data_IF_574252466723
#
_entry.id   IF_574252466723
#
_cell.length_a   1.000
_cell.length_b   1.000
_cell.length_c   1.000
_cell.angle_alpha   90.00
_cell.angle_beta   90.00
_cell.angle_gamma   90.00
#
_symmetry.space_group_name_H-M   'P 1'
#
loop_
_entity.id
_entity.type
_entity.pdbx_description
1 polymer ?
#
# COMPACT_ATOMS: atom_id res chain seq x y z
N UNK A 1 -19.61 -19.47 9.37
CA UNK A 1 -19.20 -19.26 7.86
C UNK A 1 -19.42 -17.65 7.75
N UNK A 2 -18.16 -17.18 7.10
CA UNK A 2 -18.39 -15.76 6.31
C UNK A 2 -19.20 -15.39 6.26
N UNK A 3 -20.41 -14.14 6.55
CA UNK A 3 -21.54 -13.98 5.67
C UNK A 3 -20.80 -12.79 4.38
N UNK A 4 -19.43 -12.56 4.33
CA UNK A 4 -19.20 -11.68 3.24
C UNK A 4 -18.50 -12.43 2.35
N UNK A 5 -18.23 -13.80 2.20
CA UNK A 5 -17.94 -14.30 1.03
C UNK A 5 -18.86 -14.85 0.47
N UNK A 6 -20.12 -14.93 0.94
CA UNK A 6 -21.23 -15.45 0.45
C UNK A 6 -21.77 -14.55 -0.51
N UNK A 7 -22.01 -13.33 0.42
CA UNK A 7 -22.68 -11.76 -0.19
C UNK A 7 -21.47 -11.41 -1.48
N UNK A 8 -20.55 -11.94 -1.43
CA UNK A 8 -19.45 -11.42 -2.68
C UNK A 8 -19.95 -11.93 -3.59
N UNK A 9 -19.46 -13.62 -3.64
CA UNK A 9 -20.12 -14.34 -4.70
C UNK A 9 -21.48 -14.10 -5.32
N UNK A 10 -22.55 -14.21 -3.61
CA UNK A 10 -23.86 -13.61 -4.64
C UNK A 10 -24.17 -12.95 -4.96
N UNK A 11 -23.69 -11.66 -4.87
CA UNK A 11 -24.35 -10.17 -4.96
C UNK A 11 -23.22 -9.43 -5.89
N UNK A 12 -21.85 -9.56 -6.18
CA UNK A 12 -21.19 -9.27 -7.11
C UNK A 12 -20.87 -10.29 -8.18
N UNK A 13 -19.51 -11.37 -7.56
CA UNK A 13 -19.22 -12.33 -8.92
C UNK A 13 -20.17 -12.88 -9.84
N UNK A 14 -21.61 -13.40 -9.51
CA UNK A 14 -22.26 -13.71 -10.09
C UNK A 14 -23.05 -12.75 -11.45
N UNK A 15 -22.36 -11.58 -11.29
CA UNK A 15 -22.97 -10.56 -11.89
C UNK A 15 -21.88 -10.46 -13.27
N UNK A 16 -20.25 -10.61 -12.62
CA UNK A 16 -19.23 -10.59 -13.75
C UNK A 16 -19.23 -11.35 -15.11
N UNK A 17 -18.89 -11.13 -16.41
CA UNK A 17 -18.87 -11.85 -17.43
C UNK A 17 -17.45 -12.45 -16.86
N UNK A 18 -17.81 -14.10 -17.51
CA UNK A 18 -16.73 -15.08 -16.93
C UNK A 18 -16.73 -15.59 -15.65
N UNK A 19 -17.85 -15.21 -14.95
CA UNK A 19 -18.14 -16.20 -13.79
C UNK A 19 -18.60 -17.80 -13.73
N UNK A 20 -18.22 -18.60 -13.45
CA UNK A 20 -17.76 -20.06 -13.52
C UNK A 20 -19.39 -20.95 -13.27
N UNK A 21 -19.78 -19.91 -12.35
CA UNK A 21 -20.86 -20.60 -11.27
C UNK A 21 -20.14 -21.37 -9.80
N UNK A 22 -20.88 -21.44 -8.60
CA UNK A 22 -20.28 -21.88 -7.57
C UNK A 22 -20.11 -23.79 -7.31
N UNK A 23 -20.24 -24.09 -8.31
CA UNK A 23 -20.00 -25.80 -9.03
C UNK A 23 -19.63 -25.75 -10.53
N UNK A 24 -18.76 -27.28 -10.56
CA UNK A 24 -18.55 -27.36 -12.34
C UNK A 24 -19.58 -27.51 -12.66
N UNK A 25 -21.13 -28.21 -12.39
CA UNK A 25 -22.55 -28.91 -13.11
C UNK A 25 -22.80 -26.91 -13.71
N UNK A 26 -22.53 -25.73 -13.18
CA UNK A 26 -22.99 -24.99 -13.53
C UNK A 26 -22.29 -23.63 -14.52
N UNK A 27 -21.10 -24.39 -14.72
CA UNK A 27 -20.21 -23.54 -15.46
C UNK A 27 -21.03 -23.30 -16.99
N UNK A 28 -20.91 -22.06 -17.29
CA UNK A 28 -21.17 -22.01 -18.83
C UNK A 28 -20.08 -22.84 -19.87
N UNK A 29 -20.82 -23.09 -20.98
CA UNK A 29 -20.32 -23.53 -22.31
C UNK A 29 -19.45 -22.88 -22.35
N UNK A 30 -19.03 -21.53 -22.12
CA UNK A 30 -17.91 -20.64 -23.01
C UNK A 30 -17.59 -19.60 -21.86
N UNK A 31 -17.36 -19.75 -20.93
CA UNK A 31 -16.78 -18.67 -19.57
C UNK A 31 -15.03 -18.50 -19.85
N UNK A 32 -14.52 -18.61 -20.34
CA UNK A 32 -13.25 -18.55 -20.86
C UNK A 32 -12.98 -17.72 -22.08
N UNK A 33 -13.63 -17.53 -22.93
CA UNK A 33 -13.80 -16.58 -23.87
C UNK A 33 -14.72 -15.53 -23.05
N UNK A 34 -15.07 -15.52 -22.13
CA UNK A 34 -15.95 -14.41 -21.43
C UNK A 34 -15.24 -13.64 -20.25
N UNK A 35 -13.68 -14.41 -20.10
CA UNK A 35 -13.25 -14.07 -18.87
C UNK A 35 -11.96 -12.88 -19.55
N UNK A 36 -12.63 -11.67 -19.85
CA UNK A 36 -11.83 -10.35 -20.17
C UNK A 36 -11.50 -9.49 -19.15
N UNK A 37 -11.95 -9.89 -18.15
CA UNK A 37 -11.09 -9.05 -17.21
C UNK A 37 -9.47 -8.84 -16.45
N UNK A 38 -8.69 -8.14 -16.82
CA UNK A 38 -7.63 -8.38 -15.79
C UNK A 38 -7.89 -7.92 -14.29
N UNK A 39 -6.77 -8.81 -13.37
CA UNK A 39 -6.72 -9.12 -11.87
C UNK A 39 -6.67 -7.13 -11.38
N UNK A 40 -6.45 -6.31 -12.24
CA UNK A 40 -6.72 -4.57 -11.62
C UNK A 40 -7.59 -4.34 -11.62
N UNK A 41 -8.81 -4.51 -13.37
CA UNK A 41 -10.32 -3.99 -13.17
C UNK A 41 -11.09 -4.76 -12.60
N UNK A 42 -10.49 -6.07 -12.14
CA UNK A 42 -11.74 -6.90 -11.61
C UNK A 42 -11.73 -6.46 -9.71
N UNK A 43 -10.43 -5.56 -9.34
CA UNK A 43 -10.52 -5.26 -8.16
C UNK A 43 -11.12 -3.37 -8.28
N UNK A 44 -10.97 -3.35 -9.31
CA UNK A 44 -12.01 -1.52 -9.23
C UNK A 44 -13.22 -1.80 -9.63
N UNK A 45 -13.80 -3.03 -9.92
CA UNK A 45 -15.11 -3.45 -10.27
C UNK A 45 -15.68 -3.23 -8.56
N UNK A 46 -14.96 -4.36 -7.92
CA UNK A 46 -14.94 -4.84 -6.63
C UNK A 46 -15.13 -3.54 -5.79
N UNK A 47 -14.13 -2.57 -5.52
CA UNK A 47 -14.07 -1.80 -4.80
C UNK A 47 -15.37 -0.75 -5.32
N UNK A 48 -16.00 -0.24 -6.66
CA UNK A 48 -16.74 0.57 -6.70
C UNK A 48 -18.30 -0.30 -6.10
N UNK A 49 -18.68 -1.81 -6.68
CA UNK A 49 -19.65 -2.25 -6.04
C UNK A 49 -19.43 -1.99 -4.47
N UNK A 50 -18.13 -2.23 -3.35
CA UNK A 50 -18.55 -1.90 -2.44
C UNK A 50 -18.85 -0.64 -2.20
N UNK A 51 -18.80 0.21 -2.32
CA UNK A 51 -18.20 1.73 -2.15
C UNK A 51 -19.55 2.49 -2.73
N UNK A 52 -20.13 2.30 -3.70
CA UNK A 52 -21.37 2.72 -3.79
C UNK A 52 -22.53 1.84 -3.76
N UNK A 53 -22.59 0.58 -3.71
CA UNK A 53 -23.64 -0.63 -3.22
C UNK A 53 -23.66 -1.10 -1.61
N UNK A 54 -22.46 -1.87 -1.31
CA UNK A 54 -22.68 -2.72 -0.18
C UNK A 54 -22.69 -2.42 1.16
N UNK A 55 -21.85 -0.87 1.29
CA UNK A 55 -21.72 -0.06 2.24
C UNK A 55 -22.58 0.46 3.22
N UNK A 56 -23.36 0.81 2.40
CA UNK A 56 -24.52 1.47 2.52
C UNK A 56 -25.95 0.80 2.62
N UNK A 57 -25.80 -0.33 2.10
CA UNK A 57 -26.66 -1.56 2.06
C UNK A 57 -27.00 -2.18 3.33
N UNK A 58 -28.45 -1.84 3.66
CA UNK A 58 -29.28 -2.21 5.28
C UNK A 58 -28.69 -4.02 5.15
N UNK A 59 -28.35 -4.69 5.96
CA UNK A 59 -27.43 -6.00 6.46
C UNK A 59 -28.70 -6.62 7.88
N UNK A 60 -29.66 -7.96 7.24
CA UNK A 60 -30.51 -8.20 8.77
C UNK A 60 -29.68 -8.86 9.86
N UNK A 61 -28.39 -9.69 9.47
CA UNK A 61 -27.16 -10.12 10.31
C UNK A 61 -26.82 -8.81 10.87
N UNK A 62 -26.54 -7.44 10.59
CA UNK A 62 -26.12 -6.41 11.71
C UNK A 62 -27.62 -5.84 11.85
N UNK A 63 -27.47 -6.12 13.60
CA UNK A 63 -28.56 -4.90 14.15
C UNK A 63 -27.76 -3.80 15.62
N UNK A 64 -28.51 -3.38 15.41
CA UNK A 64 -28.50 -2.48 16.85
C UNK A 64 -29.17 -2.90 17.82
N UNK A 65 -28.32 -3.21 19.04
CA UNK A 65 -28.68 -4.24 20.88
C UNK A 65 -29.72 -2.84 20.97
N UNK A 66 -29.57 -1.46 20.98
CA UNK A 66 -30.76 -1.26 21.08
C UNK A 66 -32.23 -1.00 20.32
N UNK A 67 -31.90 -0.99 18.74
CA UNK A 67 -32.82 -0.81 18.25
C UNK A 67 -32.70 -2.51 17.35
N UNK A 68 -33.07 -3.61 17.79
CA UNK A 68 -32.87 -4.68 17.20
C UNK A 68 -34.00 -5.05 15.88
N UNK A 69 -34.99 -3.84 15.79
CA UNK A 69 -35.83 -4.37 14.48
C UNK A 69 -35.69 -3.12 13.52
N UNK A 70 -34.52 -2.50 13.68
CA UNK A 70 -33.96 -2.01 12.28
C UNK A 70 -32.64 -2.50 12.08
N UNK A 71 -32.45 -3.19 10.40
CA UNK A 71 -31.43 -3.45 9.84
C UNK A 71 -30.23 -2.54 10.03
N UNK A 72 -29.57 -2.21 9.74
CA UNK A 72 -27.80 -1.17 9.66
C UNK A 72 -27.50 -1.69 8.53
N UNK A 73 -26.77 -1.17 8.01
CA UNK A 73 -25.74 -0.82 7.08
C UNK A 73 -24.45 -0.85 8.18
N UNK A 74 -23.46 -1.56 7.12
CA UNK A 74 -22.06 -1.45 7.85
C UNK A 74 -21.74 0.01 8.26
N UNK A 75 -21.85 1.29 7.57
CA UNK A 75 -21.27 2.30 7.23
C UNK A 75 -22.31 2.99 8.30
N UNK A 76 -23.67 2.55 8.96
CA UNK A 76 -24.31 2.84 10.02
C UNK A 76 -24.00 2.27 10.99
N UNK A 77 -23.20 1.30 10.78
CA UNK A 77 -23.01 0.60 12.30
C UNK A 77 -21.53 1.26 12.73
N UNK A 78 -20.95 1.35 11.84
CA UNK A 78 -19.22 2.45 11.66
C UNK A 78 -19.79 3.27 12.62
N UNK A 79 -21.04 4.41 11.76
CA UNK A 79 -21.33 5.30 12.68
C UNK A 79 -21.54 5.57 14.03
N UNK A 80 -21.78 4.48 14.26
CA UNK A 80 -22.68 4.31 15.41
C UNK A 80 -21.74 4.17 16.94
N UNK A 81 -20.80 2.63 16.46
CA UNK A 81 -19.45 2.93 16.91
C UNK A 81 -18.44 3.97 17.38
N UNK A 82 -18.27 4.59 16.18
CA UNK A 82 -17.58 5.50 16.43
C UNK A 82 -17.67 6.72 17.47
N UNK A 83 -19.72 6.74 17.05
CA UNK A 83 -19.98 7.88 17.94
C UNK A 83 -20.48 7.65 19.44
N UNK A 84 -20.29 6.10 19.92
CA UNK A 84 -20.39 5.25 21.35
C UNK A 84 -18.88 5.15 22.11
N UNK A 85 -17.88 5.31 20.93
CA UNK A 85 -16.27 4.86 21.13
C UNK A 85 -15.04 5.86 21.15
N UNK A 86 -16.14 6.99 20.09
CA UNK A 86 -14.93 7.96 19.95
C UNK A 86 -14.17 7.54 18.06
N UNK A 87 -13.78 8.41 17.74
CA UNK A 87 -12.69 7.96 16.80
C UNK A 87 -11.01 8.19 17.07
N UNK A 88 -10.07 6.98 17.19
CA UNK A 88 -8.44 7.08 17.46
C UNK A 88 -7.87 7.34 16.16
N UNK A 89 -7.76 8.94 15.55
CA UNK A 89 -6.48 8.92 14.67
C UNK A 89 -5.45 8.27 14.96
N UNK A 90 -5.16 7.36 14.04
CA UNK A 90 -3.26 6.57 14.37
C UNK A 90 -2.85 7.88 13.07
N UNK A 91 -2.18 8.15 13.76
CA UNK A 91 -1.16 8.99 13.49
C UNK A 91 0.45 8.18 12.98
N UNK A 92 -0.04 7.88 11.54
CA UNK A 92 1.71 7.13 11.19
C UNK A 92 2.61 7.89 11.11
N UNK A 93 4.00 8.16 11.98
CA UNK A 93 4.99 8.56 11.80
C UNK A 93 5.94 8.33 10.17
N UNK A 94 6.64 8.41 9.62
CA UNK A 94 7.29 8.27 8.41
C UNK A 94 8.20 6.81 8.32
N UNK A 95 8.72 6.61 9.87
CA UNK A 95 9.25 5.40 10.04
C UNK A 95 8.21 4.25 10.65
N UNK A 96 6.70 4.65 10.76
CA UNK A 96 5.53 3.33 10.80
C UNK A 96 5.45 3.04 9.96
N UNK A 97 5.32 3.78 8.82
CA UNK A 97 5.70 2.84 7.52
C UNK A 97 6.30 2.41 6.83
N UNK A 98 7.43 2.10 7.30
CA UNK A 98 8.86 1.05 7.25
C UNK A 98 8.02 0.33 7.74
N UNK A 99 7.56 0.01 8.80
CA UNK A 99 7.32 -1.29 9.86
C UNK A 99 5.91 -2.10 8.46
N UNK A 100 5.26 -1.20 7.89
CA UNK A 100 4.50 -1.54 7.13
C UNK A 100 5.04 -2.56 5.49
N UNK A 101 6.40 -2.14 5.01
CA UNK A 101 7.14 -2.53 4.40
C UNK A 101 7.50 -4.15 3.91
N UNK A 102 7.48 -5.00 3.26
CA UNK A 102 8.17 -6.16 3.15
C UNK A 102 9.36 -6.58 3.44
N UNK A 103 8.83 -7.50 4.55
CA UNK A 103 10.34 -7.77 5.26
C UNK A 103 11.30 -9.13 5.06
N UNK A 104 12.71 -8.85 4.86
CA UNK A 104 13.32 -10.25 4.03
C UNK A 104 14.60 -9.73 5.55
N UNK A 105 14.55 -11.57 6.10
CA UNK A 105 15.48 -11.84 6.91
C UNK A 105 16.92 -11.62 6.49
N UNK A 106 17.83 -10.89 6.50
CA UNK A 106 19.47 -11.27 5.88
C UNK A 106 20.27 -10.77 6.43
N UNK A 107 21.90 -11.69 6.38
CA UNK A 107 22.90 -11.17 7.11
C UNK A 107 23.47 -10.07 6.36
N UNK A 108 24.49 -9.04 7.39
CA UNK A 108 24.66 -8.15 6.98
C UNK A 108 26.34 -8.63 6.77
N UNK A 109 26.72 -8.73 5.33
CA UNK A 109 28.01 -9.15 5.13
C UNK A 109 29.12 -8.22 4.81
N UNK A 110 30.18 -8.67 4.34
CA UNK A 110 31.56 -7.40 4.01
C UNK A 110 31.38 -6.75 3.36
N UNK A 111 29.93 -7.54 1.73
CA UNK A 111 29.99 -6.93 0.95
C UNK A 111 28.14 -6.14 0.66
N UNK A 112 28.07 -6.16 2.02
CA UNK A 112 26.75 -5.41 2.52
C UNK A 112 25.31 -6.74 2.12
N UNK A 113 24.31 -6.19 2.24
CA UNK A 113 23.39 -6.98 1.78
C UNK A 113 22.70 -7.59 0.59
N UNK A 114 22.44 -9.15 0.43
CA UNK A 114 22.16 -9.13 -1.53
C UNK A 114 20.66 -10.22 -1.00
N UNK A 115 19.72 -9.02 -1.63
CA UNK A 115 18.27 -9.25 -2.17
C UNK A 115 18.01 -9.64 -3.28
N UNK A 116 17.58 -10.63 -3.79
CA UNK A 116 16.84 -11.02 -5.19
C UNK A 116 17.84 -10.55 -6.41
N UNK A 117 19.14 -11.00 -6.03
CA UNK A 117 20.27 -10.53 -7.28
C UNK A 117 20.43 -8.84 -7.03
N UNK A 118 20.18 -8.37 -6.08
CA UNK A 118 20.74 -6.68 -5.83
C UNK A 118 21.29 -6.61 -4.46
N UNK A 119 22.60 -5.74 -4.47
CA UNK A 119 23.56 -5.80 -3.38
C UNK A 119 23.41 -4.66 -2.82
N UNK A 120 22.96 -4.33 -1.45
CA UNK A 120 23.33 -2.77 -1.08
C UNK A 120 23.77 -2.58 -0.07
N UNK A 121 24.21 -1.62 -0.47
CA UNK A 121 25.63 -1.31 0.79
C UNK A 121 25.83 0.15 0.92
N UNK A 122 26.01 0.27 2.52
CA UNK A 122 26.75 2.50 2.69
C UNK A 122 27.65 2.22 3.99
N UNK A 123 28.20 3.18 4.42
CA UNK A 123 28.79 3.30 5.08
C UNK A 123 28.52 3.05 6.57
N UNK A 124 27.34 3.06 6.80
CA UNK A 124 26.55 2.61 8.26
C UNK A 124 26.04 1.46 8.36
N UNK A 125 26.13 0.72 7.76
CA UNK A 125 25.83 -0.86 8.04
C UNK A 125 27.50 -1.20 8.64
N UNK A 126 28.62 -0.68 8.62
CA UNK A 126 29.95 -0.67 8.96
C UNK A 126 29.80 -1.67 10.37
N UNK A 127 28.86 -0.60 11.26
CA UNK A 127 29.44 -1.24 13.00
C UNK A 127 28.27 -2.50 12.69
N UNK A 128 27.77 -2.88 11.87
CA UNK A 128 26.30 -3.83 11.85
C UNK A 128 27.09 -5.00 10.97
N UNK A 129 28.58 -5.51 10.26
CA UNK A 129 29.00 -6.32 9.07
C UNK A 129 29.03 -7.17 9.87
N UNK A 130 28.94 -8.68 9.64
CA UNK A 130 28.73 -9.81 10.68
C UNK A 130 28.42 -9.93 11.86
N UNK A 131 27.72 -9.10 12.14
CA UNK A 131 27.11 -8.87 13.64
C UNK A 131 25.87 -9.82 13.41
N UNK A 132 25.10 -10.44 15.00
CA UNK A 132 23.65 -10.95 15.16
C UNK A 132 22.76 -9.73 15.40
N UNK A 133 21.64 -10.01 15.12
CA UNK A 133 20.94 -8.66 15.21
C UNK A 133 19.85 -9.19 16.40
N UNK A 134 20.41 -10.16 17.54
CA UNK A 134 19.76 -10.14 18.62
C UNK A 134 18.43 -11.39 18.82
N UNK A 135 17.56 -11.21 17.14
CA UNK A 135 16.94 -12.28 17.01
C UNK A 135 17.04 -13.51 16.86
N UNK A 136 17.49 -14.34 17.97
CA UNK A 136 17.38 -16.11 17.89
C UNK A 136 16.65 -16.58 17.07
N UNK A 137 14.95 -16.12 16.88
CA UNK A 137 14.69 -16.97 16.58
C UNK A 137 14.21 -16.60 14.51
N UNK A 138 15.04 -15.93 14.32
CA UNK A 138 15.00 -15.47 13.18
C UNK A 138 16.70 -15.90 12.40
N UNK A 139 17.67 -16.91 13.35
CA UNK A 139 18.96 -16.89 13.12
C UNK A 139 20.16 -15.71 13.29
N UNK A 140 19.62 -14.87 13.82
CA UNK A 140 20.19 -14.13 13.96
C UNK A 140 20.45 -13.08 12.98
N UNK A 141 19.89 -13.32 11.87
CA UNK A 141 19.62 -12.16 11.10
C UNK A 141 19.22 -11.25 11.09
N UNK A 142 19.35 -10.13 10.48
CA UNK A 142 19.12 -8.64 9.94
C UNK A 142 17.24 -8.67 9.97
N UNK A 143 16.62 -7.77 10.20
CA UNK A 143 15.41 -7.41 10.05
C UNK A 143 15.44 -6.51 8.74
N UNK A 144 15.31 -6.51 7.48
CA UNK A 144 15.55 -5.51 6.28
C UNK A 144 13.90 -5.46 5.71
N UNK A 145 13.58 -4.19 5.68
CA UNK A 145 12.49 -3.89 5.04
C UNK A 145 12.85 -3.42 3.33
N UNK A 146 11.93 -3.73 2.50
CA UNK A 146 11.97 -3.38 0.77
C UNK A 146 10.79 -3.07 0.53
N UNK A 147 10.38 -1.89 0.16
CA UNK A 147 9.54 -1.36 -0.89
C UNK A 147 9.44 -2.39 -2.48
N UNK A 148 8.41 -3.27 -2.76
CA UNK A 148 8.83 -3.75 -3.96
C UNK A 148 8.15 -3.39 -5.48
N UNK A 149 7.82 -1.59 -4.82
CA UNK A 149 7.82 -0.83 -6.05
C UNK A 149 8.98 0.41 -6.40
N UNK A 150 9.61 0.71 -5.49
CA UNK A 150 10.74 1.36 -5.25
C UNK A 150 11.86 0.50 -4.97
N UNK A 151 13.07 -0.34 -5.76
CA UNK A 151 14.08 -1.06 -5.19
C UNK A 151 15.28 -0.72 -5.03
N UNK A 152 15.32 0.98 -5.06
CA UNK A 152 16.71 1.91 -5.41
C UNK A 152 17.30 2.16 -3.89
N UNK A 153 16.52 1.15 -2.89
CA UNK A 153 17.00 1.40 -1.53
C UNK A 153 16.42 0.04 -1.09
N UNK A 154 17.00 0.40 0.27
CA UNK A 154 16.29 -1.04 1.51
C UNK A 154 16.32 -0.42 2.66
N UNK A 155 15.67 -0.74 3.94
CA UNK A 155 15.92 -0.21 5.39
C UNK A 155 15.80 -1.60 5.99
N UNK A 156 17.04 -1.09 7.37
CA UNK A 156 17.38 -1.96 7.90
C UNK A 156 17.31 -1.57 9.39
N UNK A 157 16.49 -2.55 10.28
CA UNK A 157 16.20 -2.14 11.65
C UNK A 157 17.16 -2.39 12.07
N UNK A 158 17.81 -1.46 13.08
CA UNK A 158 18.72 -1.46 14.46
C UNK A 158 18.26 -1.25 15.64
N UNK A 159 18.80 -1.49 17.21
CA UNK A 159 18.40 -0.78 17.78
C UNK A 159 18.35 0.56 17.94
N UNK A 160 19.06 1.17 17.30
CA UNK A 160 19.54 2.90 17.29
C UNK A 160 18.32 3.60 16.10
N UNK A 161 17.14 2.63 15.37
CA UNK A 161 16.49 3.29 14.30
C UNK A 161 16.43 2.52 13.12
N UNK A 162 16.42 3.18 11.84
CA UNK A 162 16.51 2.90 10.85
C UNK A 162 17.79 2.84 9.86
N UNK A 163 18.45 1.92 9.27
CA UNK A 163 19.61 2.29 8.37
C UNK A 163 18.85 2.61 7.03
N UNK A 164 18.83 3.55 5.84
CA UNK A 164 18.77 3.37 4.54
C UNK A 164 19.58 2.95 4.33
N UNK A 165 19.97 2.25 3.24
CA UNK A 165 20.99 1.26 2.49
C UNK A 165 20.43 1.56 0.82
N UNK A 166 21.25 1.83 0.24
CA UNK A 166 21.23 2.30 -1.31
C UNK A 166 21.68 0.99 -2.13
N UNK A 167 21.23 0.59 -3.52
CA UNK A 167 21.59 -0.08 -4.05
C UNK A 167 22.78 0.46 -5.05
N UNK A 168 24.07 -0.65 -4.42
CA UNK A 168 25.63 -0.40 -5.06
C UNK A 168 25.06 0.09 -6.67
N UNK A 169 24.48 -0.11 -7.51
CA UNK A 169 24.34 -0.27 -8.62
C UNK A 169 23.32 1.09 -9.70
N UNK A 170 22.38 2.11 -7.84
CA UNK A 170 21.61 2.82 -8.11
C UNK A 170 22.22 3.75 -9.39
N UNK A 171 23.56 4.40 -9.27
CA UNK A 171 23.89 5.43 -10.17
C UNK A 171 24.38 5.02 -11.54
N UNK A 172 23.68 4.22 -11.63
CA UNK A 172 23.53 3.58 -13.14
C UNK A 172 22.56 3.15 -13.56
N UNK A 173 21.57 3.86 -12.54
CA UNK A 173 20.15 3.87 -13.11
C UNK A 173 18.96 5.26 -12.98
N UNK A 174 18.65 6.25 -13.77
CA UNK A 174 18.41 7.65 -13.67
C UNK A 174 16.60 7.40 -13.20
N UNK A 175 16.37 6.40 -12.69
CA UNK A 175 15.19 6.41 -12.14
C UNK A 175 14.65 5.13 -11.09
N UNK A 176 13.63 5.57 -10.07
CA UNK A 176 13.13 4.63 -9.53
C UNK A 176 12.22 3.27 -10.40
N UNK A 177 12.60 1.58 -9.74
CA UNK A 177 12.12 0.86 -10.50
C UNK A 177 12.07 -0.18 -9.47
N UNK A 178 10.37 -0.69 -9.73
CA UNK A 178 9.84 -2.02 -9.22
C UNK A 178 10.57 -2.90 -9.31
N UNK A 179 10.30 -4.15 -8.37
CA UNK A 179 10.64 -5.28 -8.80
C UNK A 179 10.30 -6.29 -9.80
N UNK A 180 9.19 -6.08 -10.63
CA UNK A 180 8.44 -6.57 -11.49
C UNK A 180 9.43 -6.05 -13.04
N UNK A 181 9.98 -4.82 -12.84
CA UNK A 181 10.88 -4.27 -13.76
C UNK A 181 12.16 -4.92 -14.02
N UNK A 182 12.92 -4.72 -12.94
CA UNK A 182 14.09 -5.55 -12.52
C UNK A 182 13.62 -6.88 -13.25
N UNK A 183 12.90 -7.75 -12.51
CA UNK A 183 12.63 -9.22 -13.27
C UNK A 183 12.67 -9.05 -14.82
N UNK A 184 11.98 -8.19 -15.57
CA UNK A 184 12.08 -8.15 -16.63
C UNK A 184 13.53 -7.22 -17.50
N UNK A 185 13.99 -6.28 -17.35
CA UNK A 185 15.67 -6.53 -17.38
C UNK A 185 16.38 -7.58 -17.22
N UNK A 186 16.13 -8.34 -16.32
CA UNK A 186 17.08 -9.59 -16.10
C UNK A 186 16.87 -10.73 -17.52
N UNK A 187 15.28 -10.46 -17.85
CA UNK A 187 14.74 -11.44 -18.75
C UNK A 187 15.55 -11.11 -19.99
N UNK A 188 14.99 -9.43 -20.37
CA UNK A 188 16.06 -9.04 -21.59
C UNK A 188 17.66 -9.50 -21.95
N UNK A 189 18.32 -8.97 -20.85
CA UNK A 189 19.49 -9.92 -20.57
C UNK A 189 19.86 -10.94 -20.84
N UNK A 190 19.19 -11.99 -20.32
CA UNK A 190 19.19 -13.20 -20.59
C UNK A 190 19.01 -13.24 -21.82
N UNK A 191 17.89 -13.12 -22.55
CA UNK A 191 18.05 -12.64 -24.18
C UNK A 191 19.29 -12.49 -25.06
N UNK A 192 19.45 -11.23 -24.73
CA UNK A 192 20.47 -10.34 -25.54
C UNK A 192 21.90 -11.75 -25.12
N UNK A 193 21.93 -12.73 -24.36
CA UNK A 193 23.16 -13.65 -24.04
C UNK A 193 24.39 -12.97 -23.10
N UNK A 194 23.50 -11.67 -22.72
CA UNK A 194 24.66 -11.00 -21.35
C UNK A 194 24.24 -12.29 -20.10
N UNK A 195 25.12 -12.45 -19.29
CA UNK A 195 25.16 -13.03 -17.71
C UNK A 195 24.07 -12.18 -17.08
N UNK A 196 22.78 -12.58 -16.78
CA UNK A 196 21.92 -12.22 -15.72
C UNK A 196 21.94 -12.15 -14.29
N UNK A 197 23.36 -12.69 -13.62
CA UNK A 197 23.60 -12.62 -12.63
C UNK A 197 24.98 -11.37 -12.37
N UNK A 198 25.13 -10.79 -13.34
CA UNK A 198 25.68 -9.52 -13.10
C UNK A 198 25.31 -8.77 -13.24
N UNK A 199 24.81 -7.88 -12.01
CA UNK A 199 24.20 -7.20 -11.47
C UNK A 199 24.59 -5.79 -12.39
N UNK A 200 25.37 -5.42 -12.38
CA UNK A 200 25.94 -3.81 -13.63
C UNK A 200 25.72 -3.93 -14.73
N UNK A 201 25.23 -5.30 -15.00
CA UNK A 201 24.86 -5.98 -16.68
C UNK A 201 23.52 -5.52 -16.33
N UNK A 202 22.71 -6.10 -15.79
CA UNK A 202 21.54 -5.77 -15.49
C UNK A 202 20.64 -4.68 -15.59
N UNK A 203 22.02 -3.43 -14.57
CA UNK A 203 21.37 -2.08 -14.35
C UNK A 203 21.73 -1.41 -15.61
N UNK A 204 21.98 -1.45 -16.62
CA UNK A 204 22.49 -1.22 -17.88
C UNK A 204 21.36 -1.28 -18.96
N UNK A 205 20.98 -2.55 -18.33
CA UNK A 205 20.02 -2.87 -19.25
C UNK A 205 18.40 -2.44 -19.29
N UNK A 206 18.32 -2.14 -17.87
CA UNK A 206 17.22 -1.59 -16.82
C UNK A 206 17.05 -0.29 -17.38
N UNK A 207 18.02 0.70 -17.25
CA UNK A 207 18.69 1.99 -17.51
C UNK A 207 18.06 2.06 -19.00
N UNK A 208 18.19 1.44 -19.81
CA UNK A 208 18.29 1.37 -21.53
C UNK A 208 16.62 1.53 -21.77
N UNK A 209 16.21 0.80 -20.70
CA UNK A 209 14.11 0.29 -20.54
C UNK A 209 13.76 1.37 -20.02
N UNK A 210 14.22 2.51 -19.24
CA UNK A 210 13.61 2.99 -18.52
C UNK A 210 13.78 4.66 -19.57
N UNK A 211 15.21 4.85 -19.78
CA UNK A 211 14.53 5.93 -20.65
C UNK A 211 14.11 5.61 -22.16
N UNK A 212 14.27 4.17 -22.64
CA UNK A 212 13.34 3.76 -23.81
C UNK A 212 11.91 4.58 -23.47
N UNK A 213 11.39 3.96 -22.53
CA UNK A 213 10.01 4.23 -21.64
C UNK A 213 9.75 6.04 -21.44
N UNK A 214 10.75 6.45 -21.01
CA UNK A 214 10.31 7.81 -21.42
C UNK A 214 10.24 8.79 -22.48
N UNK A 215 11.23 8.21 -23.99
CA UNK A 215 11.26 8.58 -25.23
C UNK A 215 10.33 7.98 -26.05
N UNK A 216 9.54 6.83 -25.93
CA UNK A 216 8.83 5.92 -26.63
C UNK A 216 9.27 5.39 -28.26
N UNK A 217 9.09 4.69 -29.02
CA UNK A 217 7.66 3.98 -29.05
C UNK A 217 7.56 2.46 -29.13
N UNK A 218 7.77 2.13 -27.61
CA UNK A 218 7.58 0.34 -27.42
C UNK A 218 6.56 0.47 -26.68
N UNK A 219 5.47 0.04 -26.94
CA UNK A 219 4.19 -0.17 -26.46
C UNK A 219 4.39 -1.49 -24.86
N UNK A 220 5.10 -2.36 -25.13
CA UNK A 220 5.63 -3.25 -24.14
C UNK A 220 6.29 -3.01 -23.14
N UNK A 221 7.45 -2.58 -23.55
CA UNK A 221 8.10 -1.73 -22.39
C UNK A 221 7.92 -0.58 -21.95
N UNK A 222 7.41 0.09 -22.21
CA UNK A 222 6.51 1.54 -21.89
C UNK A 222 5.43 1.07 -20.85
N UNK A 223 4.32 -0.02 -21.20
CA UNK A 223 3.51 -0.44 -20.22
C UNK A 223 4.44 -0.94 -18.71
N UNK A 224 5.17 -1.53 -18.72
CA UNK A 224 6.20 -1.83 -17.79
C UNK A 224 6.46 -1.10 -16.88
N UNK A 225 6.94 -0.03 -17.44
CA UNK A 225 7.60 1.16 -16.59
C UNK A 225 6.76 2.25 -16.43
N UNK A 226 5.33 2.66 -17.10
CA UNK A 226 4.44 2.78 -16.62
C UNK A 226 3.64 2.40 -15.74
N UNK A 227 3.79 1.13 -15.30
CA UNK A 227 2.86 0.71 -14.01
C UNK A 227 4.18 1.17 -12.78
N UNK A 228 5.30 1.02 -12.79
CA UNK A 228 5.81 1.31 -12.44
C UNK A 228 6.05 2.92 -11.76
N UNK A 229 6.07 4.00 -12.87
CA UNK A 229 5.67 5.19 -12.22
C UNK A 229 4.17 5.33 -11.56
N UNK A 230 3.24 4.55 -11.79
CA UNK A 230 1.58 4.60 -11.40
C UNK A 230 1.92 3.91 -9.97
N UNK A 231 2.44 3.31 -9.67
CA UNK A 231 2.93 2.51 -8.06
C UNK A 231 3.49 3.34 -7.53
N UNK A 232 4.78 4.20 -7.58
CA UNK A 232 5.79 5.44 -7.34
C UNK A 232 5.06 6.22 -7.02
N UNK A 233 4.00 6.92 -7.67
CA UNK A 233 3.33 8.01 -7.77
C UNK A 233 2.44 8.17 -6.01
N UNK A 234 2.28 7.26 -5.70
CA UNK A 234 2.17 7.11 -4.36
C UNK A 234 3.10 7.65 -3.47
N UNK A 235 3.16 8.68 -3.28
CA UNK A 235 4.10 9.46 -1.94
C UNK A 235 4.66 8.36 -0.84
N UNK A 236 5.38 7.84 -1.14
CA UNK A 236 5.94 7.12 -0.03
C UNK A 236 6.58 8.13 1.27
N UNK A 237 5.97 8.67 2.38
CA UNK A 237 5.69 9.30 3.67
C UNK A 237 7.65 9.58 3.93
N UNK A 238 8.01 10.75 3.68
CA UNK A 238 9.53 10.64 3.81
C UNK A 238 9.66 11.20 5.41
N UNK A 239 10.49 10.02 5.72
CA UNK A 239 11.09 10.32 7.42
C UNK A 239 11.54 11.89 7.52
N UNK A 240 10.13 12.42 8.29
CA UNK A 240 10.98 13.97 8.96
C UNK A 240 12.54 13.63 9.08
N UNK A 241 13.46 14.50 8.36
CA UNK A 241 14.74 14.65 9.03
C UNK A 241 14.92 15.77 9.40
N UNK A 242 14.46 15.70 10.91
CA UNK A 242 14.41 16.80 12.26
C UNK A 242 13.79 18.41 11.79
N UNK A 243 12.69 18.10 11.33
CA UNK A 243 12.40 19.84 11.30
C UNK A 243 12.51 20.14 12.26
N UNK A 244 13.44 21.56 12.18
CA UNK A 244 13.66 21.97 12.84
C UNK A 244 12.30 22.96 13.29
N UNK A 245 12.28 22.76 14.76
CA UNK A 245 11.18 22.87 15.97
C UNK A 245 10.08 24.33 15.57
N UNK A 246 9.09 24.46 14.53
CA UNK A 246 8.07 25.57 13.88
C UNK A 246 8.00 25.94 15.98
N UNK A 247 8.00 27.06 16.44
CA UNK A 247 7.25 27.27 17.49
C UNK A 247 5.85 27.25 17.70
N UNK A 248 5.57 26.22 18.66
CA UNK A 248 4.37 25.82 19.19
C UNK A 248 3.71 27.29 19.40
N UNK A 249 2.23 27.03 18.75
CA UNK A 249 1.09 28.37 18.64
C UNK A 249 0.47 28.47 20.47
N UNK A 250 0.61 29.38 20.36
CA UNK A 250 0.86 30.15 22.02
C UNK A 250 -0.74 30.06 21.97
N UNK A 251 -1.11 28.90 22.67
CA UNK A 251 -2.64 28.56 23.22
C UNK A 251 -3.10 29.48 23.99
N UNK A 252 -3.71 30.49 23.06
CA UNK A 252 -4.52 31.47 24.19
C UNK A 252 -5.64 31.32 24.66
N UNK A 253 -6.15 31.60 26.03
CA UNK A 253 -6.64 31.36 27.00
C UNK A 253 -8.15 31.18 26.08
N UNK A 254 -9.15 30.41 26.74
CA UNK A 254 -10.15 30.40 25.83
C UNK A 254 -11.07 31.53 26.09
N UNK A 255 -11.51 32.09 25.25
CA UNK A 255 -12.21 33.39 25.18
C UNK A 255 -13.51 32.93 25.88
N UNK A 256 -14.14 33.49 26.84
CA UNK A 256 -15.24 33.55 27.41
C UNK A 256 -16.46 32.87 27.03
N UNK A 257 -16.96 31.99 27.11
CA UNK A 257 -17.95 31.25 26.64
C UNK A 257 -19.39 32.24 26.75
N UNK A 258 -19.90 32.62 25.83
CA UNK A 258 -21.07 33.43 25.77
C UNK A 258 -22.27 32.49 25.65
N UNK A 259 -22.92 32.37 27.34
CA UNK A 259 -24.01 31.40 27.79
C UNK A 259 -25.43 32.00 26.36
N UNK A 260 -25.21 31.32 25.65
CA UNK A 260 -26.64 31.08 24.55
C UNK A 260 -27.93 31.46 25.57
N UNK A 261 -28.44 32.35 25.16
CA UNK A 261 -30.16 32.37 26.14
C UNK A 261 -30.75 31.60 25.39
N UNK A 262 -31.96 30.86 26.12
CA UNK A 262 -32.59 30.10 25.20
C UNK A 262 -33.62 30.85 24.61
N UNK A 263 -33.56 30.19 23.24
CA UNK A 263 -34.35 30.61 22.15
C UNK A 263 -35.90 30.06 22.51
N UNK A 264 -36.99 30.85 22.94
CA UNK A 264 -38.16 31.25 22.80
C UNK A 264 -38.86 31.58 21.37
N UNK A 265 -39.40 30.01 20.80
CA UNK A 265 -40.09 29.53 19.46
C UNK A 265 -41.53 31.21 19.35
N UNK A 266 -42.00 30.88 20.36
CA UNK A 266 -43.09 31.68 20.30
C UNK A 266 -43.01 33.39 19.96
N UNK A 267 -41.96 33.75 20.88
CA UNK A 267 -41.41 35.07 20.40
C UNK A 267 -40.94 35.77 19.28
N UNK A 268 -40.23 34.71 18.65
CA UNK A 268 -40.35 34.81 16.78
C UNK A 268 -41.08 34.52 16.51
N UNK A 269 -42.04 33.42 16.22
CA UNK A 269 -43.22 33.52 15.46
C UNK A 269 -43.96 35.20 15.48
N UNK A 270 -44.15 36.04 16.63
CA UNK A 270 -44.96 37.27 16.51
C UNK A 270 -44.69 38.16 15.81
N UNK A 271 -43.21 37.73 15.15
CA UNK A 271 -42.16 39.12 14.27
C UNK A 271 -42.54 39.29 12.57
N UNK A 272 -43.16 37.70 12.61
CA UNK A 272 -43.48 37.43 11.40
C UNK A 272 -45.07 37.23 11.01
N UNK A 273 -46.10 38.25 11.77
CA UNK A 273 -47.09 38.66 11.57
C UNK A 273 -47.28 40.28 11.26
#
# INVERSE_FOLDING_TARGET
MEATFSAINSLFCQHLAGYTGRDVSRRGERVEDRAVWTIPELQDLLDEWLLAGWQARPHDALRDPFRPKKAMSPNDKYASLVAACGYLPLVLRGEDYLELLPTAWRAVNDYGIRINYRTYDCADLGPHRRQHSGHAAKRGLWEVHYDPYDLSQVFVRTEQGWITVPWIHLPLVNAPFADFTWAHARRLAAAKGLDDTNEAGVARVLDELLSRAEHGPDFRSAKVAARTRTAAAVPAPEADSETESEPEPEIQPPAAVATFGVFDAHAEAERWL
#
